data_IF_048086114507
#
_entry.id   IF_048086114507
#
_cell.length_a   1.000
_cell.length_b   1.000
_cell.length_c   1.000
_cell.angle_alpha   90.00
_cell.angle_beta   90.00
_cell.angle_gamma   90.00
#
_symmetry.space_group_name_H-M   'P 1'
#
loop_
_entity.id
_entity.type
_entity.pdbx_description
1 polymer ?
#
# COMPACT_ATOMS: atom_id res chain seq x y z
N UNK A 1 -4.97 -10.25 13.66
CA UNK A 1 -4.48 -10.79 12.88
C UNK A 1 -5.01 -9.71 11.16
N UNK A 2 -4.01 -9.28 10.50
CA UNK A 2 -3.83 -8.03 9.72
C UNK A 2 -3.92 -8.95 8.23
N UNK A 3 -4.81 -8.42 7.02
CA UNK A 3 -4.47 -8.65 5.92
C UNK A 3 -4.07 -8.04 5.20
N UNK A 4 -3.24 -8.79 3.66
CA UNK A 4 -2.75 -8.00 2.81
C UNK A 4 -3.58 -8.23 1.51
N UNK A 5 -4.55 -7.46 1.13
CA UNK A 5 -4.70 -7.77 0.14
C UNK A 5 -4.04 -7.70 -1.40
N UNK A 6 -3.61 -8.97 -2.18
CA UNK A 6 -2.89 -8.71 -3.53
C UNK A 6 -3.61 -8.63 -4.76
N UNK A 7 -2.60 -7.90 -5.66
CA UNK A 7 -3.02 -8.06 -7.17
C UNK A 7 -3.83 -7.14 -7.36
N UNK A 8 -4.22 -5.69 -6.48
CA UNK A 8 -4.66 -4.52 -7.50
C UNK A 8 -4.57 -4.05 -8.45
N UNK A 9 -5.47 -4.20 -9.75
CA UNK A 9 -4.84 -3.38 -10.96
C UNK A 9 -5.41 -2.38 -11.19
N UNK A 10 -7.33 -2.19 -10.51
CA UNK A 10 -7.86 -1.13 -10.68
C UNK A 10 -8.43 -0.34 -9.13
N UNK A 11 -9.02 0.93 -9.62
CA UNK A 11 -9.34 1.93 -8.22
C UNK A 11 -10.49 0.63 -7.39
N UNK A 12 -11.35 0.18 -8.44
CA UNK A 12 -13.16 -0.42 -8.09
C UNK A 12 -12.54 -1.76 -6.94
N UNK A 13 -11.13 -2.33 -7.57
CA UNK A 13 -10.95 -3.40 -6.65
C UNK A 13 -10.68 -2.63 -5.03
N UNK A 14 -9.80 -1.97 -5.20
CA UNK A 14 -9.29 -1.12 -3.85
C UNK A 14 -9.91 -0.66 -2.82
N UNK A 15 -11.33 -0.11 -3.50
CA UNK A 15 -12.38 0.58 -2.84
C UNK A 15 -13.07 -0.86 -2.12
N UNK A 16 -13.61 -1.78 -3.29
CA UNK A 16 -14.26 -3.44 -2.40
C UNK A 16 -13.54 -3.52 -1.46
N UNK A 17 -12.18 -3.68 -1.73
CA UNK A 17 -11.37 -4.23 -0.63
C UNK A 17 -11.22 -3.24 1.09
N UNK A 18 -11.52 -2.29 0.61
CA UNK A 18 -11.52 -1.84 1.59
C UNK A 18 -12.62 -1.57 2.67
N UNK A 19 -14.01 -1.50 1.68
CA UNK A 19 -15.31 -1.60 2.06
C UNK A 19 -14.98 -2.78 2.94
N UNK A 20 -14.72 -4.24 2.60
CA UNK A 20 -14.48 -5.06 3.42
C UNK A 20 -13.37 -5.34 4.48
N UNK A 21 -12.58 -4.51 4.73
CA UNK A 21 -12.06 -4.32 5.99
C UNK A 21 -10.97 -4.63 5.74
N UNK A 22 -10.34 -4.51 4.39
CA UNK A 22 -8.97 -4.97 4.33
C UNK A 22 -8.17 -3.52 4.39
N UNK A 23 -7.28 -3.24 5.21
CA UNK A 23 -6.78 -2.40 5.63
C UNK A 23 -5.17 -1.88 5.04
N UNK A 24 -4.37 -3.22 4.27
CA UNK A 24 -3.75 -3.02 3.36
C UNK A 24 -3.96 -3.47 2.24
N UNK A 25 -3.15 -2.62 1.18
CA UNK A 25 -3.43 -3.83 -0.06
C UNK A 25 -2.23 -2.93 -1.25
N UNK A 26 -1.64 -3.98 -2.14
CA UNK A 26 -0.48 -4.03 -3.52
C UNK A 26 -1.24 -4.59 -3.84
N UNK A 27 -0.74 -3.27 -5.41
CA UNK A 27 -0.92 -4.12 -6.83
C UNK A 27 -0.55 -2.56 -7.81
N UNK A 28 -0.44 -3.14 -8.90
CA UNK A 28 0.06 -1.92 -9.99
C UNK A 28 -1.18 -1.05 -10.07
N UNK A 29 -2.27 -1.07 -9.47
CA UNK A 29 -2.68 0.09 -9.70
C UNK A 29 -2.27 1.23 -8.20
N UNK A 30 -1.05 0.93 -8.00
CA UNK A 30 -0.25 1.77 -6.53
C UNK A 30 0.97 2.24 -7.27
N UNK A 31 1.42 0.88 -7.63
CA UNK A 31 2.94 0.73 -7.84
C UNK A 31 3.38 -0.13 -8.41
N UNK A 32 4.02 -0.42 -9.82
CA UNK A 32 5.14 -1.97 -10.16
C UNK A 32 5.77 -1.94 -9.00
N UNK A 33 6.88 -3.52 -8.74
CA UNK A 33 7.70 -3.26 -8.16
C UNK A 33 8.83 -2.59 -9.27
N UNK A 34 9.68 -2.09 -8.10
CA UNK A 34 10.92 -1.54 -8.83
C UNK A 34 12.16 -1.33 -8.11
N UNK A 35 13.34 -0.92 -8.60
CA UNK A 35 14.62 -1.07 -7.55
C UNK A 35 14.34 0.01 -6.49
N UNK A 36 15.43 -0.28 -5.55
CA UNK A 36 14.54 0.18 -4.58
C UNK A 36 15.39 1.41 -4.62
N UNK A 37 16.54 2.13 -5.31
CA UNK A 37 16.84 3.36 -5.68
C UNK A 37 16.14 4.50 -6.33
N UNK A 38 15.17 3.49 -6.91
CA UNK A 38 13.86 4.27 -7.89
C UNK A 38 12.95 4.85 -6.89
N UNK A 39 12.27 4.47 -5.89
CA UNK A 39 11.79 4.83 -4.50
C UNK A 39 12.19 6.60 -4.27
N UNK A 40 10.95 7.28 -4.67
CA UNK A 40 11.23 8.32 -3.81
C UNK A 40 10.57 8.61 -2.69
N UNK A 41 11.47 8.64 -1.36
CA UNK A 41 11.44 8.83 -0.09
C UNK A 41 10.84 10.29 0.44
N UNK A 42 10.59 10.67 -0.56
CA UNK A 42 10.72 12.52 0.01
C UNK A 42 8.96 12.44 0.73
N UNK A 43 7.95 11.65 0.43
CA UNK A 43 6.63 11.75 1.14
C UNK A 43 6.83 10.43 1.91
N UNK A 44 7.87 9.56 2.07
CA UNK A 44 7.88 8.53 3.13
C UNK A 44 6.86 9.25 4.29
N UNK A 45 6.58 8.51 5.40
CA UNK A 45 6.14 8.95 6.41
C UNK A 45 7.28 8.51 7.48
N UNK A 46 7.53 9.78 8.30
CA UNK A 46 8.52 9.50 9.14
C UNK A 46 8.39 8.47 10.10
N UNK A 47 9.02 7.02 9.90
CA UNK A 47 9.41 6.19 10.40
C UNK A 47 10.20 6.25 11.48
N UNK A 48 9.56 7.03 12.71
CA UNK A 48 10.05 7.25 14.11
C UNK A 48 9.82 6.53 15.57
N UNK A 49 10.82 5.64 16.25
CA UNK A 49 10.46 5.22 17.14
C UNK A 49 9.36 5.80 18.02
N UNK A 50 8.10 5.41 18.22
CA UNK A 50 7.03 6.03 18.92
C UNK A 50 6.27 6.71 18.42
N UNK A 51 4.98 5.90 17.87
CA UNK A 51 3.90 6.87 18.23
C UNK A 51 3.34 6.53 19.22
N UNK A 52 3.16 7.60 20.30
CA UNK A 52 2.77 7.35 21.68
C UNK A 52 0.88 7.97 21.12
#
# INVERSE_FOLDING_TARGET
MRVLAEGIEQANQAAFLLDNGCQLGQGYWFARPMAAHLIDWSHAPVFGPGAS
#
